data_IF_416340348247
#
_entry.id   IF_416340348247
#
_cell.length_a   1.000
_cell.length_b   1.000
_cell.length_c   1.000
_cell.angle_alpha   90.00
_cell.angle_beta   90.00
_cell.angle_gamma   90.00
#
_symmetry.space_group_name_H-M   'P 1'
#
loop_
_entity.id
_entity.type
_entity.pdbx_description
1 polymer ?
#
# COMPACT_ATOMS: atom_id res chain seq x y z
N UNK A 1 18.61 28.46 33.98
CA UNK A 1 19.90 28.05 33.06
C UNK A 1 19.87 26.84 32.08
N UNK A 2 18.76 25.99 32.67
CA UNK A 2 18.41 24.53 32.13
C UNK A 2 17.60 24.35 30.56
N UNK A 3 17.16 25.58 29.94
CA UNK A 3 16.56 25.32 28.69
C UNK A 3 17.61 26.02 27.46
N UNK A 4 18.88 26.38 27.78
CA UNK A 4 19.84 26.89 27.07
C UNK A 4 20.79 25.45 26.82
N UNK A 5 20.40 24.36 27.75
CA UNK A 5 21.23 23.30 27.63
C UNK A 5 20.35 22.07 27.12
N UNK A 6 19.67 22.29 27.00
CA UNK A 6 18.28 21.25 26.59
C UNK A 6 18.32 21.57 24.82
N UNK A 7 18.40 22.78 23.93
CA UNK A 7 18.18 23.08 23.27
C UNK A 7 19.66 22.76 22.54
N UNK A 8 21.10 22.84 23.44
CA UNK A 8 22.08 22.77 22.88
C UNK A 8 22.60 20.80 22.13
N UNK A 9 21.67 19.92 23.34
CA UNK A 9 21.79 18.90 23.72
C UNK A 9 20.84 18.51 22.36
N UNK A 10 19.77 18.99 21.73
CA UNK A 10 19.01 18.86 20.78
C UNK A 10 19.98 18.63 19.71
N UNK A 11 20.13 19.82 19.15
CA UNK A 11 21.35 20.38 18.18
C UNK A 11 22.41 19.24 17.80
N UNK A 12 23.16 18.85 18.97
CA UNK A 12 24.15 17.90 18.85
C UNK A 12 23.09 16.35 18.59
N UNK A 13 23.02 15.77 19.27
CA UNK A 13 21.61 14.73 18.98
C UNK A 13 21.05 14.86 17.50
N UNK A 14 20.60 15.98 16.64
CA UNK A 14 20.12 16.04 15.35
C UNK A 14 21.26 15.82 14.61
N UNK A 15 22.31 16.80 15.03
CA UNK A 15 23.38 16.35 14.24
C UNK A 15 24.40 14.95 14.00
N UNK A 16 24.36 14.32 15.40
CA UNK A 16 24.64 13.05 14.87
C UNK A 16 24.25 11.93 14.66
N UNK A 17 22.61 12.13 14.59
CA UNK A 17 21.97 11.24 13.74
C UNK A 17 21.96 11.82 12.07
N UNK A 18 21.66 12.77 11.87
CA UNK A 18 21.87 13.38 10.20
C UNK A 18 23.36 13.45 9.75
N UNK A 19 24.58 13.26 10.85
CA UNK A 19 25.71 12.84 9.98
C UNK A 19 26.00 11.31 10.21
N UNK A 20 25.36 10.69 10.76
CA UNK A 20 24.74 9.40 10.77
C UNK A 20 25.39 8.91 9.43
N UNK A 21 25.95 7.54 9.49
CA UNK A 21 25.93 6.56 8.03
C UNK A 21 24.68 5.92 7.51
N UNK A 22 23.71 5.81 8.91
CA UNK A 22 22.57 5.24 8.06
C UNK A 22 21.86 6.58 7.46
N UNK A 23 21.95 7.38 8.27
CA UNK A 23 20.81 8.75 7.41
C UNK A 23 21.78 9.14 6.17
N UNK A 24 22.94 9.19 6.41
CA UNK A 24 23.83 10.13 5.04
C UNK A 24 23.44 8.83 3.64
N UNK A 25 23.27 7.67 4.35
CA UNK A 25 23.19 6.83 3.17
C UNK A 25 21.34 6.48 3.09
N UNK A 26 20.53 7.31 3.52
CA UNK A 26 18.97 7.61 3.24
C UNK A 26 18.88 8.77 2.30
N UNK A 27 19.15 9.52 3.12
CA UNK A 27 18.89 10.68 1.90
C UNK A 27 20.63 11.27 1.66
N UNK A 28 20.73 10.72 0.59
CA UNK A 28 22.36 11.35 0.01
C UNK A 28 22.71 12.54 -0.65
N UNK A 29 21.34 13.29 -1.03
CA UNK A 29 21.50 14.65 -1.88
C UNK A 29 20.60 16.19 -1.23
N UNK A 30 21.01 17.04 -0.91
CA UNK A 30 20.94 18.43 -0.18
C UNK A 30 19.71 18.71 -1.23
N UNK A 31 19.12 19.37 -0.72
CA UNK A 31 17.38 19.83 -1.00
C UNK A 31 17.52 21.63 -1.78
N UNK A 32 18.29 21.26 -2.61
CA UNK A 32 18.67 22.01 -3.82
C UNK A 32 17.71 21.78 -4.84
N UNK A 33 16.82 23.29 -5.70
CA UNK A 33 15.55 23.37 -6.13
C UNK A 33 15.61 22.93 -7.69
N UNK A 34 17.14 22.20 -8.42
CA UNK A 34 17.16 22.05 -9.36
C UNK A 34 16.35 21.12 -10.13
N UNK A 35 16.03 20.46 -11.45
CA UNK A 35 14.97 19.74 -12.15
C UNK A 35 16.18 18.23 -11.99
N UNK A 36 17.21 18.48 -12.46
CA UNK A 36 18.30 17.36 -12.25
C UNK A 36 18.58 17.09 -10.84
N UNK A 37 18.88 17.72 -9.63
CA UNK A 37 18.49 17.14 -8.29
C UNK A 37 17.57 16.55 -8.15
N UNK A 38 16.40 17.12 -8.50
CA UNK A 38 14.84 16.61 -8.34
C UNK A 38 15.01 15.04 -8.65
N UNK A 39 15.24 14.84 -9.81
CA UNK A 39 15.41 13.20 -9.99
C UNK A 39 16.66 12.30 -9.44
N UNK A 40 17.55 12.76 -8.93
CA UNK A 40 18.28 12.35 -8.54
C UNK A 40 18.25 12.09 -6.97
N UNK A 41 17.31 13.19 -6.04
CA UNK A 41 16.79 12.70 -4.70
C UNK A 41 16.07 11.80 -4.93
N UNK A 42 14.99 11.84 -5.73
CA UNK A 42 14.24 10.20 -6.57
C UNK A 42 14.84 9.03 -6.03
N UNK A 43 15.84 9.08 -7.33
CA UNK A 43 16.35 7.54 -7.75
C UNK A 43 17.15 7.55 -6.85
N UNK A 44 18.39 8.25 -6.19
CA UNK A 44 18.85 7.67 -5.15
C UNK A 44 18.79 7.74 -3.52
N UNK A 45 17.58 7.89 -3.61
CA UNK A 45 16.80 7.89 -2.05
C UNK A 45 16.25 6.24 -2.42
N UNK A 46 16.56 4.94 -1.35
CA UNK A 46 15.35 3.99 -1.07
C UNK A 46 13.77 3.93 -1.04
N UNK A 47 13.74 5.21 -0.21
CA UNK A 47 12.10 5.55 -0.08
C UNK A 47 11.41 5.96 -1.27
N UNK A 48 12.21 6.97 -1.78
CA UNK A 48 11.62 7.83 -3.11
C UNK A 48 11.53 7.17 -4.53
N UNK A 49 12.31 6.46 -4.43
CA UNK A 49 12.39 5.70 -5.86
C UNK A 49 11.29 4.68 -5.98
N UNK A 50 10.26 4.32 -5.15
CA UNK A 50 9.35 3.58 -5.37
C UNK A 50 8.04 4.93 -6.19
N UNK A 51 8.16 6.21 -5.73
CA UNK A 51 7.36 7.29 -6.43
C UNK A 51 7.70 7.66 -7.43
N UNK A 52 6.91 8.02 -8.79
CA UNK A 52 7.44 8.80 -9.99
C UNK A 52 7.84 9.92 -10.28
N UNK A 53 9.00 10.42 -10.58
CA UNK A 53 9.82 11.58 -10.24
C UNK A 53 8.56 13.16 -10.86
N UNK A 54 8.46 12.21 -11.65
CA UNK A 54 6.85 13.35 -12.78
C UNK A 54 5.65 12.34 -13.25
N UNK A 55 4.56 13.10 -12.94
CA UNK A 55 3.39 13.40 -13.34
C UNK A 55 2.65 14.37 -14.39
N UNK A 56 2.11 13.82 -14.99
CA UNK A 56 1.19 14.94 -15.65
C UNK A 56 -0.24 15.31 -15.51
N UNK A 57 -0.24 16.48 -15.27
CA UNK A 57 -1.47 16.82 -14.06
C UNK A 57 -2.70 16.20 -14.18
N UNK A 58 -3.16 16.20 -16.12
CA UNK A 58 -4.38 16.15 -16.21
C UNK A 58 -4.60 14.18 -15.36
N UNK A 59 -3.64 13.47 -15.11
CA UNK A 59 -3.63 12.26 -14.89
C UNK A 59 -3.96 11.91 -13.25
N UNK A 60 -3.61 13.02 -12.48
CA UNK A 60 -3.88 13.38 -10.98
C UNK A 60 -5.05 14.15 -10.98
N UNK A 61 -6.21 13.82 -11.84
CA UNK A 61 -7.44 14.50 -11.57
C UNK A 61 -8.52 13.43 -10.93
N UNK A 62 -8.54 13.60 -9.41
CA UNK A 62 -9.35 12.56 -9.26
C UNK A 62 -10.72 11.86 -9.94
N UNK A 63 -11.33 13.11 -10.64
CA UNK A 63 -12.49 12.91 -11.48
C UNK A 63 -11.90 11.57 -12.71
N UNK A 64 -10.93 11.47 -13.01
CA UNK A 64 -10.45 10.73 -14.09
C UNK A 64 -10.00 9.17 -13.81
N UNK A 65 -9.26 9.34 -12.50
CA UNK A 65 -8.84 7.82 -12.03
C UNK A 65 -9.38 7.30 -10.98
N UNK A 66 -9.97 7.59 -10.16
CA UNK A 66 -11.13 7.85 -9.09
C UNK A 66 -10.32 6.44 -8.05
N UNK A 67 -8.86 6.61 -8.11
CA UNK A 67 -7.95 5.96 -7.45
C UNK A 67 -8.40 4.48 -7.45
N UNK A 68 -9.04 3.94 -8.46
CA UNK A 68 -9.68 2.44 -8.40
C UNK A 68 -8.14 1.19 -8.24
N UNK A 69 -7.37 1.71 -8.92
CA UNK A 69 -6.13 0.43 -8.68
C UNK A 69 -5.78 0.72 -7.33
N UNK A 70 -5.74 2.03 -6.59
CA UNK A 70 -5.02 2.06 -5.25
C UNK A 70 -5.95 1.37 -4.50
N UNK A 71 -7.32 2.04 -4.51
CA UNK A 71 -8.32 1.20 -3.49
C UNK A 71 -8.13 -0.15 -3.43
N UNK A 72 -8.18 -0.91 -4.59
CA UNK A 72 -8.10 -2.27 -4.78
C UNK A 72 -6.67 -2.47 -4.22
N UNK A 73 -5.93 -2.20 -4.09
CA UNK A 73 -4.75 -2.32 -3.46
C UNK A 73 -4.57 -2.47 -1.98
N UNK A 74 -5.28 -1.48 -1.35
CA UNK A 74 -5.46 -1.21 0.24
C UNK A 74 -6.80 -2.08 0.57
N UNK A 75 -7.79 -2.43 -0.43
CA UNK A 75 -8.63 -3.58 -0.12
C UNK A 75 -7.71 -4.95 -0.11
N UNK A 76 -7.00 -5.08 -0.71
CA UNK A 76 -5.85 -6.96 -0.97
C UNK A 76 -5.23 -6.41 0.29
N UNK A 77 -4.04 -5.62 1.40
CA UNK A 77 -3.80 -5.43 1.87
C UNK A 77 -4.76 -5.44 3.36
N UNK A 78 -5.92 -5.17 3.80
CA UNK A 78 -6.84 -5.52 4.30
C UNK A 78 -7.03 -7.01 4.43
N UNK A 79 -7.63 -7.36 3.39
CA UNK A 79 -8.19 -8.57 3.06
C UNK A 79 -7.00 -9.30 3.86
N UNK A 80 -5.65 -9.64 3.41
CA UNK A 80 -4.19 -10.42 3.77
C UNK A 80 -4.06 -10.34 5.34
N UNK A 81 -4.37 -8.71 5.99
CA UNK A 81 -3.96 -8.45 7.06
C UNK A 81 -5.10 -9.76 8.52
N UNK A 82 -6.33 -9.59 7.88
CA UNK A 82 -7.83 -9.57 8.22
C UNK A 82 -7.45 -11.35 8.07
N UNK A 83 -6.97 -11.96 6.88
CA UNK A 83 -7.28 -13.39 6.84
C UNK A 83 -6.07 -13.95 7.16
N UNK A 84 -5.07 -13.50 7.74
CA UNK A 84 -3.59 -13.57 8.50
C UNK A 84 -4.18 -14.13 9.85
N UNK A 85 -4.75 -12.97 10.56
CA UNK A 85 -5.60 -13.42 11.65
C UNK A 85 -6.56 -13.91 11.91
N UNK A 86 -7.39 -14.44 11.53
CA UNK A 86 -8.32 -15.31 10.93
C UNK A 86 -7.66 -17.24 10.93
N UNK A 87 -6.68 -17.18 10.34
CA UNK A 87 -6.07 -18.68 10.37
C UNK A 87 -5.46 -18.41 11.64
N UNK A 88 -5.05 -18.01 12.68
CA UNK A 88 -4.76 -18.36 13.64
C UNK A 88 -6.11 -19.40 14.40
N UNK A 89 -7.29 -18.65 14.53
CA UNK A 89 -8.59 -19.22 14.87
C UNK A 89 -9.10 -20.55 14.19
N UNK A 90 -8.80 -20.63 12.66
CA UNK A 90 -9.17 -21.72 12.06
C UNK A 90 -8.29 -22.65 11.74
N UNK A 91 -9.19 -23.75 11.66
CA UNK A 91 -9.05 -25.56 11.65
C UNK A 91 -8.83 -25.72 10.36
N UNK A 92 -8.40 -26.21 9.29
CA UNK A 92 -9.09 -26.46 7.71
C UNK A 92 -9.11 -28.27 8.02
N UNK A 93 -9.94 -28.74 9.12
CA UNK A 93 -10.90 -29.53 8.84
C UNK A 93 -12.54 -29.61 9.35
N UNK A 94 -12.34 -30.87 8.22
CA UNK A 94 -14.34 -30.54 8.13
C UNK A 94 -15.09 -30.82 9.49
N UNK A 95 -14.42 -31.57 10.64
CA UNK A 95 -15.01 -32.02 11.95
C UNK A 95 -15.24 -30.65 12.58
N UNK A 96 -13.95 -29.88 12.74
CA UNK A 96 -13.54 -28.71 13.64
C UNK A 96 -14.18 -27.32 12.81
N UNK A 97 -14.50 -27.25 11.58
CA UNK A 97 -14.41 -26.35 10.93
C UNK A 97 -15.69 -25.31 11.37
N UNK A 98 -17.39 -25.96 11.72
CA UNK A 98 -18.03 -25.03 12.05
C UNK A 98 -18.16 -24.90 13.55
N UNK A 99 -17.21 -25.91 14.56
CA UNK A 99 -16.95 -25.11 16.04
C UNK A 99 -16.26 -24.02 15.87
N UNK A 100 -14.56 -24.02 15.04
CA UNK A 100 -14.17 -22.92 14.84
C UNK A 100 -14.82 -21.78 14.60
N UNK A 101 -15.70 -21.79 13.62
CA UNK A 101 -16.55 -20.55 12.98
C UNK A 101 -17.46 -20.00 14.29
N UNK A 102 -17.91 -21.19 15.34
CA UNK A 102 -19.04 -20.38 16.55
C UNK A 102 -17.91 -19.90 17.21
N UNK A 103 -16.65 -20.65 17.83
CA UNK A 103 -15.84 -19.88 18.71
C UNK A 103 -15.31 -18.44 18.28
N UNK A 104 -14.75 -18.07 17.00
CA UNK A 104 -14.90 -17.18 16.59
C UNK A 104 -15.85 -15.79 16.74
N UNK A 105 -17.25 -16.76 16.48
CA UNK A 105 -17.75 -15.39 16.60
C UNK A 105 -18.49 -15.27 18.03
N UNK A 106 -18.31 -15.83 19.04
CA UNK A 106 -18.59 -16.30 20.14
C UNK A 106 -17.73 -15.72 21.17
N UNK A 107 -16.71 -16.45 21.12
CA UNK A 107 -15.95 -16.63 22.94
C UNK A 107 -14.43 -15.27 22.05
N UNK A 108 -14.11 -14.98 21.15
CA UNK A 108 -12.83 -13.93 20.66
C UNK A 108 -13.43 -12.72 20.61
N UNK A 109 -12.96 -12.08 20.97
CA UNK A 109 -12.93 -10.55 21.00
C UNK A 109 -12.64 -9.85 20.10
N UNK A 110 -14.00 -9.03 18.99
CA UNK A 110 -13.65 -8.80 18.22
C UNK A 110 -13.86 -9.88 16.61
N UNK A 111 -13.97 -11.37 16.81
CA UNK A 111 -13.64 -12.11 15.95
C UNK A 111 -15.10 -12.10 14.88
N UNK A 112 -16.66 -11.49 15.40
CA UNK A 112 -16.91 -11.35 14.42
C UNK A 112 -16.61 -10.33 13.33
N UNK A 113 -16.45 -8.96 14.12
CA UNK A 113 -16.04 -7.99 13.34
C UNK A 113 -14.96 -8.36 12.15
N UNK A 114 -13.84 -8.96 12.64
CA UNK A 114 -12.91 -9.64 11.82
C UNK A 114 -13.46 -10.17 10.58
N UNK A 115 -14.29 -11.30 11.14
CA UNK A 115 -14.55 -11.95 10.01
C UNK A 115 -15.23 -11.06 8.90
N UNK A 116 -16.64 -10.21 9.44
CA UNK A 116 -17.35 -9.27 8.64
C UNK A 116 -16.08 -8.46 8.04
N UNK A 117 -15.20 -7.75 8.15
CA UNK A 117 -14.60 -7.49 7.43
C UNK A 117 -13.80 -7.92 6.24
N UNK A 118 -13.28 -9.21 6.68
CA UNK A 118 -12.65 -9.80 5.44
C UNK A 118 -13.69 -10.12 4.81
N UNK A 119 -14.53 -10.69 4.91
CA UNK A 119 -15.70 -10.42 4.15
C UNK A 119 -15.91 -9.53 3.08
N UNK A 120 -15.85 -8.59 3.76
CA UNK A 120 -16.90 -7.27 3.10
C UNK A 120 -15.73 -6.58 2.45
N UNK A 121 -14.22 -6.73 2.82
CA UNK A 121 -13.28 -6.42 1.93
C UNK A 121 -12.86 -7.26 0.68
N UNK A 122 -13.22 -8.53 0.67
CA UNK A 122 -13.14 -9.44 -0.35
C UNK A 122 -13.96 -9.04 -1.48
N UNK A 123 -15.76 -9.04 -1.23
CA UNK A 123 -16.48 -8.21 -2.03
C UNK A 123 -15.92 -6.91 -2.28
N UNK A 124 -15.82 -5.86 -1.71
CA UNK A 124 -15.14 -4.65 -2.38
C UNK A 124 -14.28 -4.75 -2.82
N UNK A 125 -13.24 -5.67 -3.13
CA UNK A 125 -12.06 -6.01 -3.62
C UNK A 125 -12.54 -6.31 -5.36
N UNK A 126 -13.26 -7.19 -5.38
CA UNK A 126 -13.80 -7.60 -6.25
C UNK A 126 -13.99 -6.92 -7.43
N UNK A 127 -15.16 -6.20 -6.41
CA UNK A 127 -16.06 -4.90 -6.82
C UNK A 127 -15.39 -3.89 -7.80
N UNK A 128 -14.41 -3.13 -7.35
CA UNK A 128 -13.22 -2.45 -7.22
C UNK A 128 -12.49 -2.80 -8.36
N UNK A 129 -11.37 -3.99 -8.64
CA UNK A 129 -10.88 -4.76 -9.81
C UNK A 129 -11.53 -4.31 -10.75
N UNK A 130 -12.92 -5.34 -10.94
CA UNK A 130 -13.67 -4.77 -12.63
C UNK A 130 -13.89 -3.90 -12.50
N UNK A 131 -14.26 -2.59 -11.67
CA UNK A 131 -14.30 -1.15 -11.93
C UNK A 131 -13.09 -0.79 -12.51
N UNK A 132 -11.97 -1.36 -12.19
CA UNK A 132 -10.64 -0.89 -12.31
C UNK A 132 -10.17 -1.60 -13.99
N UNK A 133 -10.72 -2.23 -13.90
CA UNK A 133 -10.60 -2.86 -15.33
C UNK A 133 -11.28 -2.31 -16.31
N UNK A 134 -12.91 -2.04 -16.33
CA UNK A 134 -13.87 -1.34 -17.30
C UNK A 134 -13.10 -0.30 -17.38
N UNK A 135 -12.51 0.47 -16.40
CA UNK A 135 -12.08 2.32 -16.97
C UNK A 135 -10.85 1.80 -17.69
N UNK A 136 -9.64 0.82 -17.47
CA UNK A 136 -8.56 0.68 -18.07
C UNK A 136 -9.08 0.27 -19.85
N UNK A 137 -9.95 -0.44 -19.88
CA UNK A 137 -10.55 -0.88 -21.16
C UNK A 137 -11.29 0.68 -21.99
N UNK A 138 -12.04 1.23 -21.26
CA UNK A 138 -12.76 2.57 -21.87
C UNK A 138 -11.96 3.46 -22.07
N UNK A 139 -10.52 3.47 -21.36
CA UNK A 139 -9.79 5.15 -21.21
C UNK A 139 -8.58 4.38 -22.19
N UNK A 140 -8.49 3.56 -22.93
CA UNK A 140 -8.00 2.86 -23.51
C UNK A 140 -6.50 2.67 -23.35
N UNK A 141 -6.17 2.87 -22.20
CA UNK A 141 -4.64 2.85 -21.07
C UNK A 141 -4.12 1.08 -21.72
N UNK A 142 -4.78 0.04 -22.10
CA UNK A 142 -3.91 -0.81 -22.44
C UNK A 142 -3.18 -1.04 -23.66
N UNK A 143 -3.21 0.27 -24.83
CA UNK A 143 -2.24 0.49 -25.79
C UNK A 143 -1.25 0.98 -25.18
N UNK A 144 -0.02 0.64 -26.40
CA UNK A 144 1.12 0.38 -26.26
C UNK A 144 1.81 2.40 -26.37
N UNK A 145 3.33 1.99 -24.85
CA UNK A 145 3.74 0.98 -24.73
C UNK A 145 3.65 0.15 -23.55
N UNK A 146 1.98 -0.14 -22.65
CA UNK A 146 1.79 -0.80 -21.15
C UNK A 146 0.49 -1.72 -21.48
N UNK A 147 1.35 -2.39 -22.85
CA UNK A 147 0.41 -4.10 -23.12
C UNK A 147 0.73 -5.07 -22.12
N UNK A 148 2.06 -4.77 -21.61
CA UNK A 148 2.77 -5.62 -20.85
C UNK A 148 1.73 -5.19 -19.31
N UNK A 149 1.42 -4.16 -18.82
CA UNK A 149 0.83 -4.12 -17.71
C UNK A 149 -0.08 -4.97 -17.85
N UNK A 150 -1.27 -4.75 -19.25
CA UNK A 150 -2.68 -4.79 -19.14
C UNK A 150 -2.77 -6.64 -18.75
N UNK A 151 -1.48 -7.37 -19.48
CA UNK A 151 -1.71 -8.70 -19.06
C UNK A 151 -1.07 -9.47 -18.03
N UNK A 152 -0.66 -8.68 -16.92
CA UNK A 152 -0.26 -8.55 -15.70
C UNK A 152 -1.53 -8.37 -14.61
N UNK A 153 -2.34 -7.20 -14.89
CA UNK A 153 -3.52 -7.08 -14.61
C UNK A 153 -4.59 -8.21 -14.91
N UNK A 154 -4.64 -8.62 -16.48
CA UNK A 154 -5.59 -9.78 -16.56
C UNK A 154 -5.38 -11.00 -15.78
N UNK A 155 -4.09 -11.53 -15.65
CA UNK A 155 -3.61 -12.30 -14.51
C UNK A 155 -4.28 -12.17 -12.95
N UNK A 156 -4.00 -10.87 -12.57
CA UNK A 156 -3.80 -10.71 -11.23
C UNK A 156 -6.01 -10.61 -11.25
N UNK A 157 -6.44 -10.44 -12.19
CA UNK A 157 -8.43 -10.20 -11.89
C UNK A 157 -8.77 -11.97 -11.96
N UNK A 158 -7.53 -12.70 -12.62
CA UNK A 158 -7.45 -14.05 -13.00
C UNK A 158 -7.73 -14.93 -11.32
N UNK A 159 -6.27 -14.61 -10.96
CA UNK A 159 -6.02 -15.08 -9.96
C UNK A 159 -6.68 -14.87 -8.49
N UNK A 160 -7.83 -13.50 -8.78
CA UNK A 160 -8.61 -13.06 -7.15
C UNK A 160 -10.03 -13.51 -7.67
N UNK A 161 -10.18 -14.35 -8.81
CA UNK A 161 -11.31 -15.17 -8.62
C UNK A 161 -11.70 -16.50 -9.19
N UNK A 162 -10.23 -17.01 -8.41
CA UNK A 162 -10.41 -18.42 -8.79
C UNK A 162 -9.81 -18.95 -7.23
#
# INVERSE_FOLDING_TARGET
>A
MDKIKSGKIFSEIAKEITESQLWTSSFRHGYADTPRNRVLQIASNVWLHLHPVKMHRHALRIKFTWCMGGITFLLFLSTVVTGVILMFYYRPVGEYAYYDMKYLQYDVPFGMLMRNMHRWAAHAMVITVWLHMFRVFLTGSYKPPREFNWVIGVFLVTFTLL
#
